data_IF_628284570657
#
_entry.id   IF_628284570657
#
_cell.length_a   1.000
_cell.length_b   1.000
_cell.length_c   1.000
_cell.angle_alpha   90.00
_cell.angle_beta   90.00
_cell.angle_gamma   90.00
#
_symmetry.space_group_name_H-M   'P 1'
#
loop_
_entity.id
_entity.type
_entity.pdbx_description
1 polymer ?
#
# COMPACT_ATOMS: atom_id res chain seq x y z
N UNK A 1 1.68 -2.46 -20.05
CA UNK A 1 1.28 -2.43 -18.78
C UNK A 1 2.25 -2.77 -17.68
N UNK A 2 3.99 -2.56 -17.93
CA UNK A 2 4.90 -3.56 -17.14
C UNK A 2 5.82 -2.16 -17.17
N UNK A 3 5.71 -0.89 -17.81
CA UNK A 3 6.91 -0.11 -17.34
C UNK A 3 6.53 0.50 -15.88
N UNK A 4 5.11 0.94 -15.82
CA UNK A 4 5.01 1.96 -14.49
C UNK A 4 5.28 1.50 -12.89
N UNK A 5 4.89 -0.39 -13.39
CA UNK A 5 4.26 -1.12 -12.09
C UNK A 5 6.23 -1.53 -12.11
N UNK A 6 6.55 -2.18 -12.96
CA UNK A 6 8.07 -2.14 -12.49
C UNK A 6 9.07 -1.11 -12.34
N UNK A 7 8.87 0.51 -12.82
CA UNK A 7 9.49 1.77 -12.40
C UNK A 7 9.08 1.30 -10.61
N UNK A 8 7.90 1.63 -9.98
CA UNK A 8 6.93 1.66 -9.08
C UNK A 8 7.70 0.88 -7.91
N UNK A 9 7.29 -0.54 -8.21
CA UNK A 9 8.30 -1.52 -7.40
C UNK A 9 9.72 -1.29 -7.38
N UNK A 10 10.89 -0.95 -7.98
CA UNK A 10 12.08 -0.70 -7.87
C UNK A 10 12.46 -0.15 -7.53
N UNK A 11 11.75 1.22 -6.81
CA UNK A 11 12.10 2.32 -6.29
C UNK A 11 12.09 2.19 -4.61
N UNK A 12 11.48 1.89 -3.91
CA UNK A 12 11.35 1.52 -2.28
C UNK A 12 12.57 0.73 -1.92
N UNK A 13 13.83 0.21 -2.78
CA UNK A 13 14.69 -0.47 -2.87
C UNK A 13 16.14 0.33 -3.00
N UNK A 14 15.83 1.36 -3.40
CA UNK A 14 16.78 2.94 -3.64
C UNK A 14 16.55 4.08 -2.73
N UNK A 15 16.02 4.10 -1.68
CA UNK A 15 15.57 5.35 -1.09
C UNK A 15 14.66 6.25 -1.38
N UNK A 16 14.13 6.43 -3.07
CA UNK A 16 13.67 7.13 -3.63
C UNK A 16 12.12 7.28 -3.55
N UNK A 17 11.48 7.38 -2.15
CA UNK A 17 10.13 6.95 -2.03
C UNK A 17 9.44 8.54 -2.49
N UNK A 18 9.64 9.89 -2.89
CA UNK A 18 9.22 10.45 -3.53
C UNK A 18 9.23 10.68 -4.87
N UNK A 19 9.90 10.00 -5.92
CA UNK A 19 9.96 9.84 -6.83
C UNK A 19 8.90 8.63 -7.57
N UNK A 20 8.88 7.53 -6.27
CA UNK A 20 7.95 6.62 -6.46
C UNK A 20 6.34 6.92 -6.47
N UNK A 21 6.62 8.03 -5.06
CA UNK A 21 4.80 8.72 -5.44
C UNK A 21 4.55 9.17 -6.11
N UNK A 22 5.47 10.12 -6.75
CA UNK A 22 5.31 11.29 -8.19
C UNK A 22 5.20 10.09 -9.16
N UNK A 23 5.48 9.13 -9.84
CA UNK A 23 4.94 7.94 -10.29
C UNK A 23 4.16 7.46 -10.46
N UNK A 24 3.92 7.36 -8.97
CA UNK A 24 2.42 6.85 -8.68
C UNK A 24 0.84 7.74 -8.90
N UNK A 25 0.92 8.93 -8.44
CA UNK A 25 0.20 10.02 -9.02
C UNK A 25 0.21 10.42 -10.70
N UNK A 26 1.11 10.46 -11.22
CA UNK A 26 1.26 10.35 -12.15
C UNK A 26 1.01 9.88 -13.51
N UNK A 27 1.17 8.48 -13.07
CA UNK A 27 0.35 7.10 -13.55
C UNK A 27 -1.48 7.47 -13.14
N UNK A 28 -2.11 7.93 -12.37
CA UNK A 28 -3.43 7.80 -12.19
C UNK A 28 -3.92 9.17 -13.12
N UNK A 29 -3.16 10.14 -12.89
CA UNK A 29 -3.33 11.51 -13.82
C UNK A 29 -3.35 11.57 -15.20
N UNK A 30 -2.62 10.46 -15.97
CA UNK A 30 -2.66 10.41 -17.00
C UNK A 30 -4.04 8.85 -17.25
N UNK A 31 -4.41 8.32 -16.41
CA UNK A 31 -5.55 7.75 -16.14
C UNK A 31 -5.23 5.96 -16.32
N UNK A 32 -3.88 5.49 -16.02
CA UNK A 32 -3.96 4.29 -15.74
C UNK A 32 -4.15 4.08 -14.19
N UNK A 33 -4.59 2.71 -14.29
CA UNK A 33 -5.20 2.12 -13.03
C UNK A 33 -4.10 1.86 -12.58
N UNK A 34 -3.47 1.47 -10.91
CA UNK A 34 -2.82 0.88 -9.92
C UNK A 34 -3.49 -0.78 -10.67
N UNK A 35 -2.31 -1.66 -10.01
CA UNK A 35 -2.56 -2.83 -9.81
C UNK A 35 -2.32 -3.46 -8.53
N UNK A 36 -2.53 -5.00 -8.08
CA UNK A 36 -2.40 -4.72 -6.86
C UNK A 36 -0.25 -5.16 -6.31
N UNK A 37 0.65 -4.80 -7.63
CA UNK A 37 1.65 -4.82 -7.13
C UNK A 37 2.03 -3.26 -6.80
N UNK A 38 1.54 -2.24 -7.84
CA UNK A 38 1.47 -1.30 -7.26
C UNK A 38 1.17 -0.69 -5.85
N UNK A 39 -0.37 -1.00 -5.56
CA UNK A 39 -0.46 -0.99 -4.09
C UNK A 39 0.35 -1.34 -3.27
N UNK A 40 1.00 -2.54 -3.34
CA UNK A 40 1.39 -3.70 -2.34
C UNK A 40 3.14 -2.65 -2.00
N UNK A 41 3.43 -1.55 -3.31
CA UNK A 41 4.77 -0.56 -3.18
C UNK A 41 4.82 0.24 -2.12
N UNK A 42 3.83 1.03 -2.54
CA UNK A 42 3.75 2.68 -2.47
C UNK A 42 3.52 2.93 -0.70
N UNK A 43 2.85 2.07 -0.15
CA UNK A 43 2.46 2.76 1.20
C UNK A 43 4.08 2.43 2.29
N UNK A 44 5.06 1.89 1.26
CA UNK A 44 6.67 1.99 2.01
C UNK A 44 6.37 3.36 2.21
N UNK A 45 6.48 4.28 1.21
CA UNK A 45 6.69 5.40 1.12
C UNK A 45 6.04 6.05 1.95
N UNK A 46 5.20 6.18 1.78
CA UNK A 46 4.07 6.63 2.97
C UNK A 46 4.61 6.67 4.25
N UNK A 47 4.88 6.08 4.85
CA UNK A 47 5.57 5.26 6.13
C UNK A 47 7.03 6.20 5.96
N UNK A 48 7.94 6.49 5.00
CA UNK A 48 8.89 6.86 5.47
C UNK A 48 8.93 8.27 5.35
N UNK A 49 7.82 9.06 4.80
CA UNK A 49 7.45 10.42 4.74
C UNK A 49 6.30 11.17 5.49
N UNK A 50 6.15 9.81 6.77
CA UNK A 50 4.86 10.65 7.67
C UNK A 50 3.90 11.07 6.73
N UNK A 51 3.26 10.47 5.74
CA UNK A 51 2.09 10.72 5.06
C UNK A 51 1.13 9.57 5.07
N UNK A 52 0.50 9.86 6.49
CA UNK A 52 -0.60 8.95 6.72
C UNK A 52 -2.39 8.97 5.82
N UNK A 53 -2.46 10.38 5.82
CA UNK A 53 -3.37 10.38 4.93
C UNK A 53 -3.43 9.89 3.55
N UNK A 54 -2.32 10.36 2.47
CA UNK A 54 -2.14 10.15 1.31
C UNK A 54 -2.08 8.17 1.02
N UNK A 55 -1.91 7.36 2.62
CA UNK A 55 -2.15 6.30 2.47
C UNK A 55 -3.48 5.97 3.12
N UNK A 56 -4.13 6.40 3.64
CA UNK A 56 -5.60 6.26 3.79
C UNK A 56 -6.49 6.34 2.54
N UNK A 57 -6.19 7.78 1.80
CA UNK A 57 -6.48 7.95 0.37
C UNK A 57 -6.25 6.90 -0.28
N UNK A 58 -4.78 5.94 -0.41
CA UNK A 58 -4.82 5.04 -0.97
C UNK A 58 -5.63 4.20 -0.86
N UNK A 59 -5.76 3.39 0.35
CA UNK A 59 -6.95 2.14 0.95
C UNK A 59 -7.69 2.88 0.44
N UNK A 60 -8.60 3.51 0.47
CA UNK A 60 -9.87 4.09 -0.05
C UNK A 60 -9.71 3.57 -1.74
N UNK A 61 -8.71 3.88 -2.36
CA UNK A 61 -8.51 3.25 -3.74
C UNK A 61 -8.93 2.12 -3.92
N UNK A 62 -8.12 1.40 -2.85
CA UNK A 62 -7.70 0.19 -3.18
C UNK A 62 -9.15 -0.74 -3.00
N UNK A 63 -9.77 -0.12 -1.79
CA UNK A 63 -11.35 -0.58 -2.20
C UNK A 63 -12.17 -0.44 -3.32
N UNK A 64 -12.12 0.56 -3.51
CA UNK A 64 -12.84 1.10 -4.88
C UNK A 64 -12.18 -0.24 -6.36
N UNK A 65 -10.95 -0.63 -6.15
CA UNK A 65 -10.48 -1.13 -7.34
C UNK A 65 -10.26 -2.52 -7.19
N UNK A 66 -11.11 -3.04 -5.75
CA UNK A 66 -11.50 -4.60 -5.95
C UNK A 66 -10.27 -5.41 -5.39
N UNK A 67 -8.80 -4.31 -4.95
CA UNK A 67 -8.04 -5.25 -4.37
C UNK A 67 -8.07 -5.04 -2.55
N UNK A 68 -8.83 -5.57 -1.91
CA UNK A 68 -8.77 -5.33 -0.30
C UNK A 68 -8.73 -6.26 -0.20
N UNK A 69 -9.13 -7.57 -0.64
CA UNK A 69 -8.94 -8.84 -0.43
C UNK A 69 -7.54 -9.64 -1.01
N UNK A 70 -7.03 -8.54 -1.77
CA UNK A 70 -4.92 -8.98 -2.13
C UNK A 70 -4.65 -9.01 -0.91
N UNK A 71 -3.94 -10.52 -0.49
CA UNK A 71 -2.23 -10.60 0.32
C UNK A 71 -1.74 -9.25 0.67
N UNK A 72 -0.99 -9.32 -0.44
CA UNK A 72 0.13 -8.67 -0.42
C UNK A 72 -0.21 -7.11 -0.41
N UNK A 73 -1.21 -6.79 -1.04
CA UNK A 73 -1.82 -4.92 -0.73
C UNK A 73 -2.15 -4.84 0.55
N UNK A 74 -2.88 -6.18 1.57
CA UNK A 74 -3.67 -6.43 2.86
C UNK A 74 -2.37 -6.26 3.75
N UNK A 75 -1.24 -6.59 2.87
CA UNK A 75 -0.14 -6.95 4.26
C UNK A 75 1.18 -5.37 4.59
N UNK A 76 0.67 -4.89 3.01
CA UNK A 76 1.42 -3.68 3.19
C UNK A 76 0.75 -2.22 3.47
N UNK A 77 -0.59 -2.84 3.74
CA UNK A 77 -1.45 -1.81 4.21
C UNK A 77 -1.74 -1.83 6.23
N UNK A 78 -1.38 -3.30 6.28
CA UNK A 78 -1.82 -3.39 7.64
C UNK A 78 0.36 -2.91 8.26
N UNK A 79 1.29 -3.37 7.56
CA UNK A 79 2.40 -2.46 8.15
C UNK A 79 2.36 -0.91 8.19
N UNK A 80 1.73 0.03 7.19
CA UNK A 80 1.33 0.66 7.32
C UNK A 80 0.60 1.48 8.27
N UNK A 81 -0.60 1.06 8.59
CA UNK A 81 -1.05 1.09 9.66
C UNK A 81 -0.89 1.20 11.00
N UNK A 82 -0.01 0.04 11.32
CA UNK A 82 0.47 -0.33 12.26
C UNK A 82 1.77 -0.17 12.45
N UNK A 83 2.48 0.53 12.02
CA UNK A 83 3.97 1.35 11.99
C UNK A 83 3.78 2.30 12.70
N UNK A 84 2.23 3.42 11.57
CA UNK A 84 1.69 4.61 12.12
C UNK A 84 0.73 5.17 13.62
N UNK A 85 0.60 3.85 13.90
CA UNK A 85 -0.50 3.65 15.20
C UNK A 85 -1.56 3.70 15.05
N UNK A 86 -1.82 3.63 13.92
CA UNK A 86 -3.62 3.75 13.59
C UNK A 86 -4.15 2.28 13.50
N UNK A 87 -4.61 1.81 14.58
CA UNK A 87 -5.21 0.66 15.27
C UNK A 87 -6.43 -0.04 14.72
N UNK A 88 -7.00 1.20 14.37
CA UNK A 88 -8.81 1.07 13.60
C UNK A 88 -8.56 0.73 12.46
N UNK A 89 -7.64 1.29 11.60
CA UNK A 89 -7.67 0.98 10.27
C UNK A 89 -7.15 -0.60 10.20
N UNK A 90 -5.81 -0.50 10.99
CA UNK A 90 -5.31 -1.79 11.13
C UNK A 90 -6.17 -2.76 11.23
N UNK A 91 -6.73 -2.70 11.83
CA UNK A 91 -7.94 -4.03 12.41
C UNK A 91 -9.09 -4.08 11.17
N UNK A 92 -9.91 -2.56 10.35
CA UNK A 92 -9.76 -3.11 9.39
C UNK A 92 -9.56 -3.68 7.98
N UNK A 93 -8.60 -2.92 7.91
CA UNK A 93 -7.41 -4.05 6.65
C UNK A 93 -6.99 -5.27 7.07
N UNK A 94 -7.09 -5.42 8.58
CA UNK A 94 -6.69 -7.20 8.98
C UNK A 94 -7.89 -7.41 8.54
N UNK A 95 -8.95 -7.57 9.08
CA UNK A 95 -10.80 -8.06 9.08
C UNK A 95 -10.93 -8.19 7.46
N UNK A 96 -10.76 -7.10 6.60
CA UNK A 96 -11.18 -7.51 5.07
C UNK A 96 -10.03 -8.49 4.22
N UNK A 97 -9.05 -8.38 4.72
CA UNK A 97 -8.05 -8.91 4.08
C UNK A 97 -7.99 -10.46 4.22
N UNK A 98 -7.76 -11.78 2.55
CA UNK A 98 -7.33 -12.83 2.94
C UNK A 98 -6.37 -13.20 3.93
N UNK A 99 -6.31 -13.34 4.96
CA UNK A 99 -4.96 -14.33 5.49
C UNK A 99 -4.52 -16.07 5.12
N UNK A 100 -4.32 -16.05 4.78
CA UNK A 100 -3.67 -17.62 4.02
C UNK A 100 -2.35 -18.00 4.48
N UNK A 101 -2.02 -17.39 5.66
CA UNK A 101 -0.43 -17.45 6.43
C UNK A 101 -0.81 -16.80 7.58
N UNK A 102 0.05 -16.92 8.46
CA UNK A 102 0.53 -16.74 10.10
C UNK A 102 1.19 -14.83 9.71
N UNK A 103 1.64 -14.32 8.97
CA UNK A 103 2.18 -13.01 8.97
C UNK A 103 1.23 -12.04 8.79
N UNK A 104 0.09 -11.84 8.83
CA UNK A 104 -0.99 -11.08 9.28
C UNK A 104 -0.99 -10.61 10.78
N UNK A 105 -1.20 -11.79 11.09
CA UNK A 105 -1.62 -12.21 12.82
C UNK A 105 0.01 -11.55 13.73
N UNK A 106 1.31 -11.26 13.33
CA UNK A 106 2.34 -10.61 13.76
C UNK A 106 2.44 -9.55 13.86
N UNK A 107 1.56 -8.67 12.95
CA UNK A 107 1.05 -7.09 12.79
C UNK A 107 0.39 -6.50 13.81
N UNK A 108 -0.51 -7.58 14.37
CA UNK A 108 -1.69 -7.32 15.34
C UNK A 108 -1.48 -7.36 16.85
N UNK A 109 -0.25 -8.14 16.73
CA UNK A 109 0.46 -8.79 18.49
C UNK A 109 1.72 -7.53 18.96
N UNK A 110 2.61 -7.06 17.45
CA UNK A 110 3.66 -6.43 17.91
C UNK A 110 3.65 -5.38 18.39
#
# INVERSE_FOLDING_TARGET
MVSWTGMITCYPENDCFEDALELFYQMRMVGFKPNNFTFASVPKAFLDLEALDAGQSTHALVIKSQYEEDQFVGLALLDLYTKSGDIVDACWVFEEMRKTDVVPWSFMIA
#
